data_IF_722952679190
#
_entry.id   IF_722952679190
#
_cell.length_a   1.000
_cell.length_b   1.000
_cell.length_c   1.000
_cell.angle_alpha   90.00
_cell.angle_beta   90.00
_cell.angle_gamma   90.00
#
_symmetry.space_group_name_H-M   'P 1'
#
loop_
_entity.id
_entity.type
_entity.pdbx_description
1 polymer ?
#
# COMPACT_ATOMS: atom_id res chain seq x y z
N UNK A 1 23.13 -40.87 21.33
CA UNK A 1 22.11 -41.76 22.13
C UNK A 1 20.69 -41.63 21.66
N UNK A 2 20.40 -43.07 21.18
CA UNK A 2 18.89 -42.99 20.88
C UNK A 2 17.40 -42.83 21.63
N UNK A 3 17.00 -41.39 21.09
CA UNK A 3 15.20 -41.64 22.58
C UNK A 3 14.69 -40.98 21.69
N UNK A 4 13.45 -42.14 22.14
CA UNK A 4 12.29 -41.68 22.04
C UNK A 4 11.62 -40.44 22.36
N UNK A 5 10.75 -40.11 21.62
CA UNK A 5 10.27 -38.96 21.83
C UNK A 5 9.01 -38.33 21.52
N UNK A 6 7.59 -37.77 21.77
CA UNK A 6 6.98 -37.68 21.43
C UNK A 6 7.33 -36.57 20.19
N UNK A 7 6.29 -36.46 18.98
CA UNK A 7 6.29 -35.21 17.72
C UNK A 7 6.88 -33.95 18.58
N UNK A 8 5.73 -33.68 19.28
CA UNK A 8 5.26 -32.20 19.73
C UNK A 8 6.27 -31.71 20.50
N UNK A 9 7.64 -32.51 21.27
CA UNK A 9 8.75 -32.60 21.86
C UNK A 9 9.90 -31.89 21.01
N UNK A 10 10.19 -32.17 19.68
CA UNK A 10 11.23 -32.22 18.41
C UNK A 10 11.38 -30.97 18.47
N UNK A 11 12.23 -30.30 18.38
CA UNK A 11 13.31 -29.37 18.33
C UNK A 11 13.71 -29.09 16.67
N UNK A 12 13.86 -27.86 16.28
CA UNK A 12 14.83 -27.51 14.73
C UNK A 12 16.23 -27.94 15.19
N UNK A 13 16.84 -28.40 14.63
CA UNK A 13 18.35 -29.41 15.30
C UNK A 13 18.68 -30.95 15.24
N UNK A 14 16.64 -31.46 16.00
CA UNK A 14 17.10 -33.28 15.94
C UNK A 14 17.21 -33.75 14.94
N UNK A 15 17.99 -34.67 14.88
CA UNK A 15 17.79 -35.59 13.67
C UNK A 15 17.37 -36.94 13.88
N UNK A 16 15.95 -37.31 13.06
CA UNK A 16 15.09 -38.33 13.08
C UNK A 16 15.60 -39.36 12.55
N UNK A 17 15.77 -40.67 12.78
CA UNK A 17 16.38 -41.70 12.61
C UNK A 17 15.07 -42.37 12.48
N UNK A 18 14.03 -42.53 12.77
CA UNK A 18 12.66 -43.26 12.22
C UNK A 18 11.47 -42.77 13.14
N UNK A 19 10.64 -43.26 12.77
CA UNK A 19 9.09 -43.44 13.42
C UNK A 19 8.66 -44.54 13.89
N UNK A 20 8.49 -44.07 15.40
CA UNK A 20 8.24 -45.17 16.42
C UNK A 20 6.67 -45.21 16.63
N UNK A 21 6.29 -43.81 16.51
CA UNK A 21 4.46 -44.60 16.64
C UNK A 21 4.15 -43.46 15.52
N UNK A 22 3.17 -43.78 15.22
CA UNK A 22 2.07 -43.26 14.06
C UNK A 22 0.55 -43.74 13.73
N UNK A 23 -0.29 -43.04 13.41
CA UNK A 23 -1.70 -43.54 13.16
C UNK A 23 -1.36 -43.24 11.26
N UNK A 24 -0.82 -42.45 10.76
CA UNK A 24 -1.06 -42.71 9.76
C UNK A 24 0.12 -43.89 8.62
N UNK A 25 0.15 -43.99 7.56
CA UNK A 25 0.87 -45.29 6.31
C UNK A 25 2.26 -44.15 6.12
N UNK A 26 2.69 -43.26 6.73
CA UNK A 26 3.65 -42.32 6.00
C UNK A 26 5.15 -43.40 6.42
N UNK A 27 6.03 -43.23 5.67
CA UNK A 27 7.37 -43.93 5.91
C UNK A 27 8.71 -43.03 6.01
N UNK A 28 9.52 -42.46 6.77
CA UNK A 28 10.62 -42.46 7.00
C UNK A 28 11.72 -43.37 5.67
N UNK A 29 11.89 -42.37 4.58
CA UNK A 29 12.68 -43.44 3.57
C UNK A 29 14.01 -43.49 4.04
N UNK A 30 14.86 -41.99 4.57
CA UNK A 30 16.27 -41.96 5.10
C UNK A 30 15.80 -41.05 6.19
N UNK A 31 17.19 -41.45 7.07
CA UNK A 31 16.97 -40.68 8.32
C UNK A 31 16.67 -38.81 8.21
N UNK A 32 16.81 -38.14 8.37
CA UNK A 32 16.74 -36.88 7.98
C UNK A 32 16.68 -35.32 9.49
N UNK A 33 17.28 -34.17 8.94
CA UNK A 33 17.79 -33.41 10.21
C UNK A 33 16.43 -32.20 9.90
N UNK A 34 15.12 -32.05 11.13
CA UNK A 34 14.68 -31.20 11.59
C UNK A 34 14.95 -29.92 11.18
N UNK A 35 15.02 -29.02 9.76
CA UNK A 35 15.57 -28.30 9.41
C UNK A 35 14.60 -26.43 10.02
N UNK A 36 13.38 -27.01 9.67
CA UNK A 36 12.36 -25.78 10.40
C UNK A 36 10.98 -26.41 10.99
N UNK A 37 10.08 -25.72 11.75
CA UNK A 37 9.01 -25.75 12.27
C UNK A 37 7.96 -26.45 11.33
N UNK A 38 7.76 -26.29 9.81
CA UNK A 38 6.99 -26.62 8.61
C UNK A 38 7.34 -28.33 9.00
N UNK A 39 8.29 -28.48 9.01
CA UNK A 39 8.68 -30.03 8.70
C UNK A 39 8.19 -30.86 10.07
N UNK A 40 8.13 -30.10 11.42
CA UNK A 40 7.69 -30.49 12.47
C UNK A 40 5.92 -30.61 12.46
N UNK A 41 5.11 -29.33 11.87
CA UNK A 41 3.95 -29.51 11.63
C UNK A 41 3.31 -30.93 10.54
N UNK A 42 3.93 -30.75 9.58
CA UNK A 42 3.80 -31.76 8.34
C UNK A 42 3.71 -33.66 8.84
N UNK A 43 4.90 -33.55 9.43
CA UNK A 43 5.19 -35.08 10.44
C UNK A 43 3.92 -34.91 11.86
N UNK A 44 3.08 -34.06 12.41
CA UNK A 44 2.25 -33.94 12.76
C UNK A 44 0.63 -34.15 12.18
N UNK A 45 0.62 -33.50 11.25
CA UNK A 45 -0.46 -33.61 10.33
C UNK A 45 -0.68 -35.35 9.51
N UNK A 46 0.50 -35.41 8.99
CA UNK A 46 0.53 -37.14 8.42
C UNK A 46 0.77 -38.11 9.74
N UNK A 47 -0.25 -37.65 10.83
CA UNK A 47 -0.72 -38.56 12.07
C UNK A 47 1.22 -39.39 12.83
N UNK A 48 2.02 -38.28 12.75
CA UNK A 48 2.84 -39.21 13.48
C UNK A 48 3.05 -38.85 15.12
N UNK A 49 3.60 -39.66 16.12
CA UNK A 49 3.20 -39.19 17.44
C UNK A 49 4.16 -39.09 17.92
N UNK A 50 5.41 -40.35 17.79
CA UNK A 50 6.48 -40.41 17.74
C UNK A 50 7.34 -41.01 17.04
N UNK A 51 8.87 -40.27 17.33
CA UNK A 51 10.02 -40.36 17.04
C UNK A 51 11.20 -40.63 17.56
N UNK A 52 12.30 -41.82 16.83
CA UNK A 52 13.40 -41.86 17.55
C UNK A 52 14.44 -40.65 16.85
N UNK A 53 14.76 -40.26 17.91
CA UNK A 53 15.97 -39.14 18.03
C UNK A 53 17.18 -39.65 18.02
N UNK A 54 18.03 -39.60 17.69
CA UNK A 54 19.64 -39.32 17.67
C UNK A 54 20.07 -38.08 18.20
N UNK A 55 20.26 -37.89 19.69
CA UNK A 55 20.81 -36.73 20.46
C UNK A 55 22.24 -36.70 20.61
N UNK A 56 22.93 -37.34 19.78
CA UNK A 56 24.42 -37.16 19.35
C UNK A 56 24.80 -36.14 18.15
N UNK A 57 23.87 -36.49 17.27
CA UNK A 57 23.63 -35.56 16.03
C UNK A 57 22.99 -34.58 16.24
N UNK A 58 22.93 -34.09 16.75
CA UNK A 58 21.62 -31.99 17.46
C UNK A 58 22.75 -31.19 16.52
N UNK A 59 22.33 -30.54 16.22
CA UNK A 59 23.00 -29.44 15.15
C UNK A 59 22.80 -28.26 16.15
N UNK A 60 23.38 -27.81 16.98
CA UNK A 60 23.24 -26.69 18.00
C UNK A 60 23.23 -25.34 17.17
N UNK A 61 24.14 -25.42 15.63
CA UNK A 61 24.02 -24.01 14.91
C UNK A 61 22.73 -23.80 14.22
N UNK A 62 21.95 -25.01 13.45
CA UNK A 62 20.88 -24.72 13.18
C UNK A 62 19.69 -24.64 14.03
N UNK A 63 19.78 -24.78 15.23
CA UNK A 63 18.84 -24.84 16.34
C UNK A 63 19.14 -23.29 16.65
N UNK A 64 20.60 -22.29 16.66
CA UNK A 64 20.92 -21.55 17.48
C UNK A 64 20.15 -20.43 15.81
N UNK A 65 20.48 -20.87 14.77
CA UNK A 65 20.01 -19.99 13.44
C UNK A 65 18.52 -19.82 13.96
N UNK A 66 17.87 -20.78 13.86
CA UNK A 66 15.96 -21.13 13.99
C UNK A 66 15.70 -20.15 14.89
N UNK A 67 16.08 -20.67 16.33
CA UNK A 67 15.87 -19.04 17.33
C UNK A 67 16.24 -17.75 17.41
N UNK A 68 17.40 -17.72 16.21
CA UNK A 68 17.93 -16.04 15.94
C UNK A 68 16.92 -15.65 14.89
N UNK A 69 16.43 -16.68 14.00
CA UNK A 69 15.84 -16.13 13.11
C UNK A 69 13.93 -15.87 13.04
N UNK A 70 13.69 -16.59 14.28
CA UNK A 70 12.26 -16.77 15.04
C UNK A 70 12.35 -15.43 15.99
N UNK A 71 13.44 -14.63 16.31
CA UNK A 71 13.24 -13.88 17.47
C UNK A 71 13.53 -12.84 15.98
N UNK A 72 14.33 -12.73 15.28
CA UNK A 72 13.90 -11.82 14.11
C UNK A 72 12.82 -11.44 13.47
N UNK A 73 12.24 -12.68 13.27
CA UNK A 73 10.89 -12.79 12.72
C UNK A 73 9.52 -11.73 13.40
N UNK A 74 9.53 -12.21 14.60
CA UNK A 74 9.23 -11.69 15.97
C UNK A 74 9.11 -10.74 16.37
N UNK A 75 10.06 -10.10 16.07
CA UNK A 75 10.77 -8.47 16.27
C UNK A 75 10.17 -8.02 14.99
N UNK A 76 10.39 -8.11 13.89
CA UNK A 76 9.77 -7.58 12.46
C UNK A 76 8.40 -7.43 12.58
N UNK A 77 7.67 -8.99 13.43
CA UNK A 77 6.08 -8.39 13.04
C UNK A 77 5.96 -7.68 13.82
N UNK A 78 6.14 -7.40 14.90
CA UNK A 78 5.70 -6.74 16.51
C UNK A 78 6.02 -4.95 15.61
N UNK A 79 7.13 -4.63 14.80
CA UNK A 79 7.09 -3.61 13.76
C UNK A 79 6.34 -3.67 12.94
N UNK A 80 5.95 -4.27 12.32
CA UNK A 80 4.92 -4.12 10.97
C UNK A 80 3.78 -3.79 11.36
N UNK A 81 3.51 -4.76 13.11
CA UNK A 81 2.06 -4.43 13.50
C UNK A 81 1.96 -2.88 13.84
N UNK A 82 2.65 -2.73 14.82
CA UNK A 82 3.04 -1.02 15.28
C UNK A 82 2.90 0.16 14.45
N UNK A 83 3.93 -0.01 13.47
CA UNK A 83 3.25 0.85 11.99
C UNK A 83 2.36 0.86 11.32
N UNK A 84 1.79 -0.39 11.06
CA UNK A 84 0.35 -0.21 10.32
C UNK A 84 -0.65 -0.04 11.13
N UNK A 85 -0.47 -0.42 12.33
CA UNK A 85 -1.53 1.02 14.13
C UNK A 85 -1.56 2.16 13.55
N UNK A 86 -0.13 2.73 13.50
CA UNK A 86 0.34 4.26 13.44
C UNK A 86 0.17 4.98 11.68
N UNK A 87 -0.27 3.64 11.17
CA UNK A 87 -0.60 4.35 9.56
C UNK A 87 -2.60 4.38 9.61
N UNK A 88 -2.88 3.69 10.00
CA UNK A 88 -4.60 3.57 10.33
C UNK A 88 -5.15 5.08 11.43
N UNK A 89 -4.33 4.75 12.74
CA UNK A 89 -4.24 6.02 13.24
C UNK A 89 -4.47 7.35 12.23
N UNK A 90 -3.84 7.81 11.87
CA UNK A 90 -3.34 8.57 10.77
C UNK A 90 -4.45 8.71 9.56
N UNK A 91 -4.72 7.91 9.26
CA UNK A 91 -6.06 7.75 7.97
C UNK A 91 -6.91 8.48 8.87
N UNK A 92 -7.25 7.64 9.87
CA UNK A 92 -8.42 8.15 10.83
C UNK A 92 -8.47 9.78 11.15
N UNK A 93 -7.09 10.00 11.85
CA UNK A 93 -7.03 11.49 11.85
C UNK A 93 -7.59 12.47 10.95
N UNK A 94 -7.29 12.04 9.66
CA UNK A 94 -7.57 12.80 8.39
C UNK A 94 -9.03 12.82 8.32
N UNK A 95 -9.38 12.05 8.42
CA UNK A 95 -11.19 12.14 8.43
C UNK A 95 -11.64 12.54 9.27
N UNK A 96 -11.06 13.20 10.28
CA UNK A 96 -11.96 13.65 11.56
C UNK A 96 -11.36 15.16 11.15
N UNK A 97 -10.20 15.44 10.63
CA UNK A 97 -9.68 16.87 9.88
C UNK A 97 -10.54 17.29 8.90
N UNK A 98 -10.68 16.37 7.96
CA UNK A 98 -11.64 16.73 6.90
C UNK A 98 -13.51 16.78 7.27
N UNK A 99 -13.90 16.12 7.68
CA UNK A 99 -15.46 16.23 8.12
C UNK A 99 -15.29 17.63 9.47
N UNK A 100 -14.42 17.98 10.11
CA UNK A 100 -14.44 18.83 11.01
C UNK A 100 -14.21 20.68 9.95
N UNK A 101 -13.06 20.60 8.56
CA UNK A 101 -13.06 21.30 7.64
C UNK A 101 -14.87 21.34 6.95
N UNK A 102 -15.37 20.62 6.32
CA UNK A 102 -16.28 20.49 5.78
C UNK A 102 -17.56 20.82 6.57
N UNK A 103 -17.70 20.80 7.46
CA UNK A 103 -18.99 21.46 9.03
C UNK A 103 -18.57 23.18 9.01
N UNK A 104 -17.34 23.19 9.16
CA UNK A 104 -17.14 24.46 9.38
C UNK A 104 -17.37 25.06 8.12
N UNK A 105 -17.10 24.99 6.57
CA UNK A 105 -16.97 25.57 5.32
C UNK A 105 -18.85 25.32 5.21
N UNK A 106 -19.56 24.71 5.61
CA UNK A 106 -20.84 24.62 5.63
C UNK A 106 -21.70 25.66 6.62
N UNK A 107 -21.14 25.94 7.92
CA UNK A 107 -21.36 26.83 8.46
C UNK A 107 -20.75 28.08 8.40
N UNK A 108 -20.35 28.29 7.11
CA UNK A 108 -19.45 29.83 7.12
C UNK A 108 -18.93 30.10 8.23
N UNK A 109 -17.76 29.11 8.85
CA UNK A 109 -16.42 29.63 9.77
C UNK A 109 -15.01 28.90 9.02
N UNK A 110 -14.13 29.88 10.02
CA UNK A 110 -13.10 29.09 9.54
C UNK A 110 -12.59 28.30 9.52
N UNK A 111 -11.56 28.01 8.52
CA UNK A 111 -11.25 26.83 8.17
C UNK A 111 -9.76 26.83 9.05
N UNK A 112 -9.59 25.79 10.16
CA UNK A 112 -8.08 25.50 10.87
C UNK A 112 -7.09 25.05 10.07
N UNK A 113 -6.51 25.96 9.54
CA UNK A 113 -5.44 25.18 9.34
C UNK A 113 -4.21 24.79 10.06
N UNK A 114 -4.45 25.18 11.04
CA UNK A 114 -3.21 24.21 12.36
C UNK A 114 -3.23 23.00 12.49
N UNK A 115 -4.96 22.29 12.42
CA UNK A 115 -5.10 20.87 12.66
C UNK A 115 -4.87 20.35 10.70
N UNK A 116 -4.50 20.74 9.84
CA UNK A 116 -4.10 20.33 8.56
C UNK A 116 -2.69 20.75 8.76
N UNK A 117 -1.68 21.40 9.12
CA UNK A 117 -0.63 21.70 8.80
C UNK A 117 0.05 20.75 9.99
N UNK A 118 -0.29 20.60 11.02
CA UNK A 118 -0.38 19.38 12.26
C UNK A 118 -0.42 17.92 11.42
N UNK A 119 -1.26 17.29 10.86
CA UNK A 119 -1.69 16.32 10.30
C UNK A 119 -0.77 16.00 9.10
N UNK A 120 -0.51 17.47 8.16
CA UNK A 120 0.38 16.65 7.14
C UNK A 120 1.95 16.80 8.14
N UNK A 121 2.22 17.22 8.87
CA UNK A 121 3.67 17.06 10.00
C UNK A 121 3.87 15.82 9.69
N UNK A 122 2.87 14.77 10.90
CA UNK A 122 2.83 13.71 11.06
C UNK A 122 3.06 13.16 9.88
N UNK A 123 2.54 12.93 8.27
CA UNK A 123 2.52 12.41 7.55
C UNK A 123 3.81 12.28 7.04
N UNK A 124 4.17 13.54 6.67
CA UNK A 124 5.46 13.90 6.22
C UNK A 124 6.81 13.01 7.08
N UNK A 125 6.58 13.24 8.22
CA UNK A 125 7.61 12.72 9.80
C UNK A 125 7.82 11.55 9.31
N UNK A 126 6.34 10.35 9.27
CA UNK A 126 6.27 9.33 9.42
C UNK A 126 6.97 8.56 7.75
N UNK A 127 6.39 9.45 7.07
CA UNK A 127 7.16 8.83 5.72
C UNK A 127 8.67 8.78 5.36
N UNK A 128 9.12 10.18 6.40
CA UNK A 128 10.32 9.86 6.46
C UNK A 128 11.47 9.30 7.36
N UNK A 129 10.61 8.56 8.06
CA UNK A 129 11.06 7.22 9.03
C UNK A 129 10.73 6.32 8.30
N UNK A 130 9.45 6.14 8.04
CA UNK A 130 8.94 4.57 7.00
C UNK A 130 8.01 4.46 6.22
N UNK A 131 8.46 4.56 5.03
CA UNK A 131 7.58 4.91 3.83
C UNK A 131 6.65 3.35 3.56
N UNK A 132 7.30 2.38 3.71
CA UNK A 132 6.57 1.06 3.66
C UNK A 132 5.30 1.27 4.38
N UNK A 133 5.20 1.22 5.51
CA UNK A 133 3.88 1.04 6.11
C UNK A 133 2.71 1.84 5.75
N UNK A 134 2.89 2.93 5.58
CA UNK A 134 1.59 4.30 4.92
C UNK A 134 1.47 3.95 3.46
N UNK A 135 2.34 3.48 2.51
CA UNK A 135 2.77 3.30 0.97
C UNK A 135 1.32 1.37 1.64
N UNK A 136 1.61 1.01 2.58
CA UNK A 136 0.81 -0.57 2.67
C UNK A 136 -0.53 -0.06 2.87
N UNK A 137 -1.13 0.86 3.95
CA UNK A 137 -2.01 1.52 4.36
C UNK A 137 -2.96 2.48 3.66
N UNK A 138 -2.44 2.97 2.85
CA UNK A 138 -2.79 3.55 1.43
C UNK A 138 -3.35 2.48 0.21
N UNK A 139 -2.57 1.66 0.07
CA UNK A 139 -3.43 0.83 -1.09
C UNK A 139 -4.84 -0.16 -0.28
N UNK A 140 -4.71 -0.48 0.60
CA UNK A 140 -5.66 -0.98 1.52
C UNK A 140 -7.25 -0.01 2.18
N UNK A 141 -7.56 0.84 1.50
CA UNK A 141 -8.55 1.39 1.23
C UNK A 141 -10.04 0.97 1.32
N UNK A 142 -10.93 1.46 2.65
CA UNK A 142 -12.40 1.58 2.47
C UNK A 142 -12.87 1.83 1.23
N UNK A 143 -14.21 1.51 0.39
CA UNK A 143 -14.70 1.28 -0.69
C UNK A 143 -15.37 3.06 -0.23
N UNK A 144 -15.97 2.64 0.63
CA UNK A 144 -17.05 3.31 1.10
C UNK A 144 -17.10 4.85 1.37
N UNK A 145 -15.32 5.44 2.01
CA UNK A 145 -15.12 6.92 2.44
C UNK A 145 -13.83 7.06 1.36
N UNK A 146 -13.91 6.82 -0.22
CA UNK A 146 -13.53 7.47 -1.29
C UNK A 146 -12.87 8.27 -1.21
N UNK A 147 -14.00 9.84 -1.14
CA UNK A 147 -13.46 11.18 -1.27
C UNK A 147 -12.86 11.65 0.30
N UNK A 148 -12.87 11.19 1.20
CA UNK A 148 -12.28 11.43 2.65
C UNK A 148 -10.87 10.91 2.20
N UNK A 149 -10.41 9.39 1.72
CA UNK A 149 -9.36 8.94 2.04
C UNK A 149 -8.48 9.11 0.45
N UNK A 150 -8.74 10.70 -0.16
CA UNK A 150 -8.61 10.41 -1.24
C UNK A 150 -7.46 11.30 -0.88
N UNK A 151 -8.05 13.01 -0.72
CA UNK A 151 -7.34 14.43 -0.40
C UNK A 151 -6.03 13.68 0.06
N UNK A 152 -5.91 12.99 1.66
CA UNK A 152 -5.41 12.46 2.06
C UNK A 152 -3.86 11.51 1.17
N UNK A 153 -4.52 10.65 0.57
CA UNK A 153 -3.75 10.07 -0.17
C UNK A 153 -2.81 10.57 -1.17
N UNK A 154 -3.78 11.12 -2.03
CA UNK A 154 -2.97 12.41 -2.57
C UNK A 154 -1.71 13.14 -2.29
N UNK A 155 -2.12 14.02 -1.03
CA UNK A 155 -1.33 14.22 0.02
C UNK A 155 0.29 13.74 0.03
N UNK A 156 -0.09 12.21 0.64
CA UNK A 156 1.03 11.15 0.17
C UNK A 156 1.78 10.91 -0.53
N UNK A 157 1.24 10.88 -1.75
CA UNK A 157 1.60 10.53 -3.26
C UNK A 157 2.71 11.97 -3.45
N UNK A 158 1.99 13.13 -3.29
CA UNK A 158 2.64 14.31 -3.32
C UNK A 158 3.92 14.48 -3.10
N UNK A 159 4.00 14.06 -1.29
CA UNK A 159 4.89 14.11 -0.27
C UNK A 159 6.18 13.50 -0.45
N UNK A 160 5.67 12.01 -0.95
CA UNK A 160 6.35 10.90 -1.69
C UNK A 160 7.42 11.00 -3.00
N UNK A 161 6.78 11.55 -3.57
CA UNK A 161 7.21 12.26 -4.94
C UNK A 161 8.14 13.28 -4.91
N UNK A 162 7.77 14.17 -3.66
CA UNK A 162 8.30 15.57 -3.72
C UNK A 162 10.03 14.51 -3.26
N UNK A 163 9.64 13.48 -2.24
CA UNK A 163 10.97 13.84 -1.84
C UNK A 163 12.42 12.64 -2.36
N UNK A 164 11.22 11.93 -3.65
CA UNK A 164 12.23 11.39 -4.18
C UNK A 164 12.92 12.23 -5.27
N UNK A 165 12.20 13.19 -5.68
CA UNK A 165 12.73 14.20 -6.63
C UNK A 165 13.88 15.36 -5.55
N UNK A 166 13.75 14.60 -3.83
CA UNK A 166 15.11 15.87 -3.21
C UNK A 166 14.86 17.26 -3.50
N UNK A 167 13.37 17.37 -3.25
CA UNK A 167 12.62 18.69 -2.70
C UNK A 167 13.02 18.65 -1.39
N UNK A 168 12.94 20.21 -0.94
CA UNK A 168 13.50 20.54 0.48
C UNK A 168 11.89 20.00 1.34
N UNK A 169 12.06 19.65 2.66
CA UNK A 169 10.77 19.02 3.84
C UNK A 169 10.05 20.15 3.72
N UNK A 170 10.89 21.55 3.98
CA UNK A 170 9.99 22.77 3.99
C UNK A 170 8.90 22.96 2.65
N UNK A 171 9.23 22.59 1.64
CA UNK A 171 8.53 22.81 0.80
C UNK A 171 7.34 21.81 0.33
N UNK A 172 7.58 20.00 0.62
CA UNK A 172 7.03 19.19 0.78
C UNK A 172 5.97 19.59 1.71
N UNK A 173 6.23 20.37 3.15
CA UNK A 173 5.36 20.48 4.07
C UNK A 173 4.23 21.25 3.29
N UNK A 174 4.11 22.45 2.39
CA UNK A 174 3.52 23.20 1.91
C UNK A 174 2.56 22.15 0.67
N UNK A 175 3.74 21.19 -0.28
CA UNK A 175 3.32 20.73 -0.99
C UNK A 175 1.65 19.89 -0.61
N UNK A 176 2.39 19.04 0.33
CA UNK A 176 1.51 18.07 1.07
C UNK A 176 -0.15 18.63 1.34
N UNK A 177 0.39 20.24 2.24
CA UNK A 177 -0.58 20.69 2.88
C UNK A 177 -2.24 21.42 1.17
N UNK A 178 -1.25 21.68 0.15
CA UNK A 178 -1.98 21.81 -1.21
C UNK A 178 -2.70 20.62 -1.42
N UNK A 179 -2.13 19.87 -1.14
CA UNK A 179 -2.54 18.01 -1.98
C UNK A 179 -3.82 18.19 -1.24
N UNK A 180 -3.49 18.35 0.14
CA UNK A 180 -4.80 17.68 0.97
C UNK A 180 -5.78 18.78 1.10
N UNK A 181 -5.80 19.85 0.18
CA UNK A 181 -6.86 20.50 0.39
C UNK A 181 -7.20 20.86 -1.28
N UNK A 182 -6.81 20.52 -2.14
CA UNK A 182 -6.94 20.39 -3.81
C UNK A 182 -8.80 20.69 -4.17
N UNK A 183 -9.06 19.34 -3.49
CA UNK A 183 -10.60 19.06 -4.04
C UNK A 183 -11.43 19.82 -3.27
N UNK A 184 -10.71 20.35 -2.30
CA UNK A 184 -11.98 20.88 -0.89
C UNK A 184 -13.65 21.43 -1.55
N UNK A 185 -13.18 21.89 -2.73
CA UNK A 185 -14.46 22.39 -3.34
C UNK A 185 -15.54 21.46 -3.87
N UNK A 186 -15.58 20.03 -3.77
CA UNK A 186 -15.99 19.54 -4.00
C UNK A 186 -17.93 19.10 -3.11
N UNK A 187 -17.38 20.17 -1.94
CA UNK A 187 -18.66 19.90 -0.89
C UNK A 187 -19.59 20.66 -1.66
N UNK A 188 -19.13 21.63 -2.82
CA UNK A 188 -20.26 22.84 -3.58
C UNK A 188 -20.47 21.86 -4.69
N UNK A 189 -20.83 20.70 -5.19
CA UNK A 189 -20.87 19.79 -5.79
C UNK A 189 -22.52 18.98 -5.76
N UNK A 190 -23.65 19.27 -6.12
CA UNK A 190 -24.45 18.66 -5.98
C UNK A 190 -24.03 16.95 -5.57
N UNK A 191 -24.72 16.40 -4.70
CA UNK A 191 -24.82 14.76 -4.01
C UNK A 191 -24.60 14.08 -5.62
N UNK A 192 -25.76 14.31 -6.16
CA UNK A 192 -26.52 13.26 -6.83
C UNK A 192 -25.22 13.21 -8.71
N UNK A 193 -24.47 14.26 -8.74
CA UNK A 193 -23.67 14.99 -9.66
C UNK A 193 -22.43 14.58 -8.95
N UNK A 194 -21.75 14.15 -7.64
CA UNK A 194 -21.04 13.91 -7.11
C UNK A 194 -20.44 12.56 -6.66
N UNK A 195 -21.48 11.88 -6.53
CA UNK A 195 -21.63 10.16 -6.20
C UNK A 195 -22.26 9.53 -7.55
N UNK A 196 -22.51 10.30 -8.54
CA UNK A 196 -23.35 9.55 -9.75
C UNK A 196 -22.59 8.01 -9.81
N UNK A 197 -23.58 7.17 -9.91
CA UNK A 197 -22.74 5.41 -10.35
C UNK A 197 -22.98 5.62 -11.72
N UNK A 198 -21.63 6.36 -12.39
CA UNK A 198 -21.79 5.64 -14.14
C UNK A 198 -20.78 7.14 -14.34
N UNK A 199 -20.91 7.22 -15.74
CA UNK A 199 -20.72 8.22 -16.62
C UNK A 199 -21.23 9.57 -16.19
N UNK A 200 -20.26 10.31 -16.48
CA UNK A 200 -21.48 12.11 -16.10
C UNK A 200 -21.52 12.58 -17.93
N UNK A 201 -22.76 13.44 -17.70
CA UNK A 201 -23.00 13.96 -18.86
C UNK A 201 -22.36 15.05 -19.00
N UNK A 202 -22.28 15.53 -20.36
CA UNK A 202 -21.24 16.64 -20.77
C UNK A 202 -21.52 17.85 -19.86
N UNK A 203 -22.97 18.62 -19.39
CA UNK A 203 -23.99 19.08 -18.49
C UNK A 203 -22.99 19.05 -16.81
N UNK A 204 -23.54 17.66 -17.09
CA UNK A 204 -22.74 17.36 -15.42
C UNK A 204 -21.49 17.93 -14.85
N UNK A 205 -20.57 16.96 -16.46
CA UNK A 205 -19.44 17.35 -15.88
C UNK A 205 -18.95 18.54 -15.86
N UNK A 206 -19.40 19.76 -16.37
CA UNK A 206 -19.48 20.85 -16.63
C UNK A 206 -19.52 21.39 -14.88
N UNK A 207 -20.65 21.03 -14.05
CA UNK A 207 -20.97 21.47 -12.89
C UNK A 207 -19.81 20.94 -12.18
N UNK A 208 -19.25 19.38 -12.65
CA UNK A 208 -18.11 18.65 -11.56
C UNK A 208 -16.97 19.83 -11.57
N UNK A 209 -16.48 20.17 -13.08
CA UNK A 209 -15.04 20.79 -13.07
C UNK A 209 -15.64 22.64 -12.24
N UNK A 210 -16.64 22.47 -11.65
CA UNK A 210 -16.83 24.07 -11.04
C UNK A 210 -16.24 23.77 -9.53
N UNK A 211 -15.41 22.52 -8.94
CA UNK A 211 -14.66 22.14 -7.77
C UNK A 211 -13.79 22.80 -7.97
N UNK A 212 -12.68 23.31 -8.97
CA UNK A 212 -11.87 23.31 -8.79
C UNK A 212 -11.95 25.07 -8.47
N UNK A 213 -12.45 25.84 -9.27
CA UNK A 213 -12.96 27.41 -8.76
C UNK A 213 -13.44 27.45 -7.33
N UNK A 214 -14.48 26.62 -6.98
CA UNK A 214 -14.46 26.65 -5.44
C UNK A 214 -13.47 25.98 -4.01
N UNK A 215 -13.09 25.33 -4.84
CA UNK A 215 -11.26 25.24 -3.48
C UNK A 215 -10.72 26.14 -3.91
N UNK A 216 -10.26 26.67 -4.95
CA UNK A 216 -9.65 28.17 -4.74
C UNK A 216 -10.18 29.26 -4.27
N UNK A 217 -11.43 29.48 -4.19
CA UNK A 217 -12.17 30.50 -3.64
C UNK A 217 -12.05 29.91 -1.79
N UNK A 218 -12.39 28.71 -1.67
CA UNK A 218 -12.00 28.03 -0.26
C UNK A 218 -10.57 28.82 0.34
N UNK A 219 -9.89 28.01 -0.78
CA UNK A 219 -8.37 27.88 -0.03
C UNK A 219 -8.05 29.06 0.07
N UNK A 220 -8.32 30.17 -1.16
CA UNK A 220 -7.47 31.74 -0.56
C UNK A 220 -8.37 32.59 0.39
N UNK A 221 -9.25 32.29 0.94
CA UNK A 221 -9.70 32.35 1.95
C UNK A 221 -9.26 32.14 3.46
N UNK A 222 -8.32 31.11 3.10
CA UNK A 222 -7.50 30.57 4.57
C UNK A 222 -6.27 31.31 5.21
N UNK A 223 -6.70 32.09 6.43
CA UNK A 223 -5.51 32.56 7.01
C UNK A 223 -4.12 32.27 7.08
N UNK A 224 -3.28 32.27 6.62
CA UNK A 224 -1.59 31.91 6.63
C UNK A 224 -1.72 30.54 5.95
N UNK A 225 -2.45 30.41 5.00
CA UNK A 225 -2.22 29.87 3.98
C UNK A 225 -0.90 29.89 2.80
N UNK A 226 0.10 28.79 2.50
CA UNK A 226 1.22 29.50 1.77
C UNK A 226 0.94 29.59 0.15
N UNK A 227 1.34 30.42 -0.71
CA UNK A 227 0.99 30.53 -1.81
C UNK A 227 1.47 29.20 -2.39
N UNK A 228 2.30 28.67 -2.31
CA UNK A 228 2.66 27.10 -2.49
C UNK A 228 1.60 26.39 -2.74
N UNK A 229 0.97 26.05 -1.43
CA UNK A 229 -0.14 25.12 -1.21
C UNK A 229 -1.14 25.78 -2.21
N UNK A 230 -1.81 26.96 -2.37
CA UNK A 230 -2.42 27.59 -3.06
C UNK A 230 -2.68 27.96 -4.56
N UNK A 231 -1.32 27.34 -4.59
CA UNK A 231 -1.16 27.35 -6.59
C UNK A 231 -1.12 26.41 -6.93
N UNK A 232 -0.73 24.99 -6.15
CA UNK A 232 -0.68 23.60 -6.40
C UNK A 232 -2.29 23.12 -7.05
N UNK A 233 -3.11 23.99 -5.77
CA UNK A 233 -4.48 22.99 -5.43
C UNK A 233 -5.05 24.16 -6.53
N UNK A 234 -4.51 25.08 -7.23
CA UNK A 234 -5.48 25.87 -8.21
C UNK A 234 -5.43 25.31 -9.75
N UNK A 235 -4.36 24.22 -9.79
CA UNK A 235 -3.92 23.83 -10.83
C UNK A 235 -3.94 22.74 -11.11
N UNK A 236 -4.62 21.67 -10.68
CA UNK A 236 -3.82 20.41 -10.21
C UNK A 236 -5.09 19.61 -11.44
N UNK A 237 -5.78 19.98 -12.09
CA UNK A 237 -6.65 19.66 -13.12
C UNK A 237 -5.80 20.81 -14.53
N UNK A 238 -5.26 21.22 -14.83
CA UNK A 238 -4.57 21.96 -15.87
C UNK A 238 -3.99 20.84 -16.84
N UNK A 239 -3.55 21.10 -18.18
CA UNK A 239 -3.07 19.86 -18.75
C UNK A 239 -1.84 20.36 -19.48
N UNK A 240 -0.85 19.81 -20.06
CA UNK A 240 0.13 20.81 -20.74
C UNK A 240 0.01 20.77 -22.04
N UNK A 241 -1.62 20.50 -22.98
CA UNK A 241 -1.58 20.54 -23.70
C UNK A 241 -2.83 21.70 -23.95
N UNK A 242 -3.32 22.47 -23.14
CA UNK A 242 -3.89 23.54 -22.96
C UNK A 242 -5.76 22.60 -22.81
N UNK A 243 -5.82 21.56 -22.70
CA UNK A 243 -7.30 21.36 -22.71
C UNK A 243 -7.90 21.41 -21.18
N UNK A 244 -6.93 21.40 -20.21
CA UNK A 244 -7.29 21.77 -18.70
C UNK A 244 -8.30 22.86 -18.36
N UNK A 245 -8.47 23.09 -17.36
CA UNK A 245 -9.23 23.90 -16.27
C UNK A 245 -9.14 24.01 -14.51
N UNK A 246 -9.06 25.32 -14.62
CA UNK A 246 -9.78 26.51 -15.03
C UNK A 246 -9.52 27.27 -15.83
N UNK A 247 -8.07 27.40 -16.45
CA UNK A 247 -7.35 28.50 -17.00
C UNK A 247 -7.11 28.65 -18.17
N UNK A 248 -6.45 26.73 -18.55
CA UNK A 248 -6.20 26.79 -20.03
C UNK A 248 -4.85 26.96 -19.89
N UNK A 249 -4.33 26.47 -18.90
CA UNK A 249 -2.53 26.76 -18.92
C UNK A 249 -2.17 25.80 -19.92
N UNK A 250 -0.81 26.46 -20.74
CA UNK A 250 -0.04 25.40 -21.59
C UNK A 250 1.75 24.99 -21.17
N UNK A 251 1.71 23.96 -21.41
CA UNK A 251 3.13 23.74 -21.17
C UNK A 251 4.10 24.29 -19.90
N UNK A 252 4.81 25.97 -20.02
CA UNK A 252 5.38 25.88 -18.83
C UNK A 252 4.47 27.23 -18.22
N UNK A 253 3.53 27.59 -18.43
CA UNK A 253 2.38 28.09 -17.58
C UNK A 253 2.12 27.26 -16.51
N UNK A 254 1.85 25.98 -16.43
CA UNK A 254 1.93 24.98 -15.30
C UNK A 254 3.38 24.73 -14.97
N UNK A 255 3.31 25.46 -13.34
CA UNK A 255 4.29 24.73 -12.55
C UNK A 255 4.70 23.91 -12.38
N UNK A 256 5.98 23.40 -12.40
CA UNK A 256 6.70 22.05 -11.72
C UNK A 256 5.85 21.07 -10.61
N UNK A 257 4.78 21.53 -9.57
CA UNK A 257 4.26 21.56 -8.67
C UNK A 257 3.02 21.19 -8.71
N UNK A 258 2.18 21.60 -9.37
CA UNK A 258 1.11 21.79 -10.54
C UNK A 258 1.42 20.38 -11.26
N UNK A 259 2.41 19.73 -12.14
CA UNK A 259 2.32 18.70 -13.42
C UNK A 259 2.44 17.61 -12.17
N UNK A 260 3.50 17.37 -10.93
CA UNK A 260 3.26 16.71 -9.94
C UNK A 260 1.95 16.44 -9.17
N UNK A 261 1.17 17.04 -9.38
CA UNK A 261 0.31 17.42 -8.41
C UNK A 261 -1.31 16.33 -9.09
N UNK A 262 -1.21 17.00 -10.47
CA UNK A 262 -1.99 16.07 -11.74
C UNK A 262 -1.39 14.96 -11.85
N UNK A 263 -0.46 14.25 -11.77
CA UNK A 263 0.17 12.97 -11.54
C UNK A 263 -0.55 11.96 -10.69
N UNK A 264 -0.31 12.63 -9.15
CA UNK A 264 -0.30 12.07 -7.86
C UNK A 264 -1.96 11.91 -8.14
N UNK A 265 -2.70 12.76 -8.44
CA UNK A 265 -4.48 12.68 -8.82
C UNK A 265 -5.01 12.00 -9.48
N UNK A 266 -4.24 11.58 -10.53
CA UNK A 266 -4.62 10.54 -11.84
C UNK A 266 -4.63 9.33 -11.36
N UNK A 267 -3.26 9.26 -10.49
CA UNK A 267 -2.46 7.73 -9.93
C UNK A 267 -3.70 7.10 -9.27
N UNK A 268 -3.70 8.42 -8.20
CA UNK A 268 -5.26 7.85 -7.21
C UNK A 268 -6.52 7.15 -7.37
N UNK A 269 -6.62 8.39 -8.58
CA UNK A 269 -8.18 8.44 -8.78
C UNK A 269 -8.36 6.74 -9.46
N UNK A 270 -7.24 6.54 -10.66
CA UNK A 270 -7.23 5.44 -11.04
C UNK A 270 -6.62 3.88 -10.52
N UNK A 271 -6.55 4.22 -9.33
CA UNK A 271 -5.91 2.86 -8.43
C UNK A 271 -6.90 2.96 -7.59
N UNK A 272 -7.70 3.77 -6.76
CA UNK A 272 -8.65 3.81 -6.17
C UNK A 272 -9.64 3.09 -6.08
N UNK A 273 -10.64 2.31 -5.07
CA UNK A 273 -11.62 1.27 -5.31
C UNK A 273 -12.73 2.15 -5.04
N UNK A 274 -13.99 2.51 -5.82
CA UNK A 274 -15.04 3.38 -5.68
C UNK A 274 -16.23 2.57 -5.26
N UNK A 275 -17.46 2.38 -4.47
CA UNK A 275 -18.41 1.97 -4.79
C UNK A 275 -19.41 1.35 -5.68
N UNK A 276 -18.90 1.78 -6.73
CA UNK A 276 -19.43 1.94 -8.46
C UNK A 276 -18.49 1.71 -9.22
N UNK A 277 -16.92 1.15 -9.06
CA UNK A 277 -16.12 0.79 -9.96
C UNK A 277 -14.70 0.65 -9.01
N UNK A 278 -14.23 -0.63 -9.79
CA UNK A 278 -13.35 -0.98 -9.05
C UNK A 278 -12.01 0.01 -9.90
N UNK A 279 -10.69 -0.01 -8.68
CA UNK A 279 -9.44 0.70 -9.25
C UNK A 279 -8.93 -0.08 -10.19
N UNK A 280 -8.18 0.42 -10.68
CA UNK A 280 -7.15 -0.46 -11.39
C UNK A 280 -5.62 -0.44 -11.04
N UNK A 281 -5.06 -2.09 -11.46
CA UNK A 281 -3.84 -2.35 -10.83
C UNK A 281 -2.75 -1.59 -11.21
N UNK A 282 -1.86 -1.05 -9.94
CA UNK A 282 -0.73 -0.35 -10.42
C UNK A 282 -0.18 -0.41 -11.78
N UNK A 283 -0.08 -1.40 -12.32
CA UNK A 283 0.42 -1.65 -13.80
C UNK A 283 -0.10 -1.09 -14.92
N UNK A 284 -1.65 -1.25 -14.70
CA UNK A 284 -2.23 -0.75 -15.87
C UNK A 284 -2.13 0.87 -15.56
N UNK A 285 -2.36 1.30 -14.60
CA UNK A 285 -2.25 2.99 -13.85
C UNK A 285 -1.45 3.31 -14.69
N UNK A 286 0.14 2.67 -14.71
CA UNK A 286 1.45 3.13 -14.85
C UNK A 286 1.32 3.65 -16.56
N UNK A 287 0.60 2.17 -17.33
CA UNK A 287 0.01 2.58 -19.03
C UNK A 287 -0.70 4.04 -19.51
N UNK A 288 -1.87 3.54 -18.65
CA UNK A 288 -2.56 5.18 -18.63
C UNK A 288 -1.37 6.81 -18.79
N UNK A 289 -1.18 6.60 -17.47
CA UNK A 289 0.08 8.02 -16.95
C UNK A 289 0.80 8.16 -18.42
N UNK A 290 1.32 7.08 -18.92
CA UNK A 290 2.32 7.24 -20.33
C UNK A 290 1.69 7.46 -21.45
N UNK A 291 0.21 7.09 -21.54
CA UNK A 291 -0.38 7.54 -22.59
C UNK A 291 -0.79 8.76 -22.18
N UNK A 292 -1.51 9.58 -21.25
CA UNK A 292 -1.44 10.80 -21.13
C UNK A 292 -0.48 11.51 -21.50
N UNK A 293 0.62 11.20 -20.79
CA UNK A 293 1.94 11.86 -21.26
C UNK A 293 2.68 12.11 -22.60
N UNK A 294 2.18 11.07 -23.13
CA UNK A 294 2.30 11.12 -25.19
C UNK A 294 1.45 11.38 -25.40
N UNK A 295 0.13 11.98 -25.14
CA UNK A 295 -1.02 12.99 -25.84
C UNK A 295 -0.90 14.41 -25.25
N UNK A 296 0.59 14.55 -24.48
CA UNK A 296 0.76 16.08 -24.21
C UNK A 296 -0.01 16.55 -23.30
N UNK A 297 -0.68 16.01 -22.55
CA UNK A 297 -1.41 16.49 -21.11
C UNK A 297 -0.83 16.12 -20.10
N UNK A 298 0.27 15.43 -19.82
CA UNK A 298 0.98 15.03 -18.57
C UNK A 298 2.41 15.60 -18.80
N UNK A 299 3.58 15.57 -17.95
CA UNK A 299 4.98 15.66 -18.04
C UNK A 299 5.69 14.25 -18.38
N UNK A 300 5.57 13.97 -19.33
CA UNK A 300 6.28 12.77 -19.34
C UNK A 300 7.81 12.30 -18.65
N UNK A 301 8.62 13.56 -18.71
CA UNK A 301 10.33 12.52 -17.07
C UNK A 301 9.09 12.97 -15.81
N UNK A 302 8.57 13.63 -15.89
CA UNK A 302 7.99 13.62 -13.99
C UNK A 302 7.24 12.22 -14.36
N UNK A 303 5.97 11.73 -15.29
CA UNK A 303 6.05 10.39 -14.96
C UNK A 303 6.48 9.60 -14.99
N UNK A 304 7.48 9.72 -15.78
CA UNK A 304 8.68 8.48 -15.38
C UNK A 304 9.26 8.55 -14.32
N UNK A 305 9.35 9.97 -13.70
CA UNK A 305 10.11 9.75 -12.21
C UNK A 305 9.49 9.27 -11.26
N UNK A 306 7.88 9.53 -11.59
CA UNK A 306 6.98 8.70 -10.74
C UNK A 306 6.45 7.62 -10.50
N UNK A 307 6.84 6.97 -11.67
CA UNK A 307 6.70 5.44 -11.82
C UNK A 307 8.02 4.92 -11.06
N UNK A 308 9.57 5.02 -11.68
CA UNK A 308 10.76 5.16 -10.24
C UNK A 308 10.34 5.34 -9.11
N UNK A 309 9.64 5.81 -8.53
CA UNK A 309 9.81 6.38 -7.41
C UNK A 309 8.60 5.67 -6.96
N UNK A 310 7.49 4.77 -7.36
CA UNK A 310 6.58 4.20 -6.71
C UNK A 310 7.27 2.40 -6.83
N UNK A 311 7.73 2.33 -7.86
CA UNK A 311 8.60 0.92 -8.19
C UNK A 311 7.63 0.30 -9.44
N UNK A 312 8.24 -0.91 -9.92
CA UNK A 312 7.47 -1.78 -10.45
C UNK A 312 6.48 -2.56 -9.90
N UNK A 313 6.18 -2.82 -8.80
CA UNK A 313 5.75 -3.82 -7.81
C UNK A 313 5.56 -2.33 -6.42
N UNK A 314 4.69 -1.90 -6.28
CA UNK A 314 5.04 -0.61 -5.27
C UNK A 314 4.49 -2.02 -4.09
N UNK A 315 5.00 -1.25 -2.77
CA UNK A 315 4.45 -1.82 -1.54
C UNK A 315 3.23 -2.03 -0.81
N UNK A 316 2.11 -2.90 -0.73
CA UNK A 316 1.05 -3.12 -0.42
C UNK A 316 0.37 -3.72 -1.53
N UNK A 317 0.88 -4.16 -3.31
CA UNK A 317 0.21 -4.31 -4.36
C UNK A 317 0.08 -6.00 -4.19
N UNK A 318 -0.97 -6.86 -4.36
CA UNK A 318 -1.21 -8.12 -4.85
C UNK A 318 -0.70 -8.35 -5.72
N UNK A 319 -0.18 -9.25 -5.70
CA UNK A 319 0.66 -10.45 -6.73
C UNK A 319 0.27 -11.68 -6.50
N UNK A 320 0.37 -12.11 -7.93
CA UNK A 320 0.44 -13.80 -7.93
C UNK A 320 1.48 -14.57 -8.40
N UNK A 321 2.01 -15.25 -7.16
CA UNK A 321 3.36 -15.87 -7.66
C UNK A 321 3.23 -17.15 -8.97
N UNK A 322 4.56 -17.46 -9.64
CA UNK A 322 4.32 -18.55 -10.65
C UNK A 322 3.89 -20.02 -10.09
N UNK A 323 4.58 -20.24 -8.35
CA UNK A 323 3.59 -21.19 -7.39
C UNK A 323 2.36 -21.39 -7.14
N UNK A 324 1.10 -20.37 -7.87
CA UNK A 324 -0.40 -20.29 -7.89
C UNK A 324 -0.71 -19.64 -5.91
N UNK A 325 0.19 -19.33 -5.64
CA UNK A 325 -0.30 -18.06 -4.60
C UNK A 325 -0.41 -16.95 -4.96
N UNK A 326 -1.31 -16.54 -3.57
CA UNK A 326 -1.29 -14.83 -3.81
C UNK A 326 -0.57 -14.14 -2.98
N UNK A 327 0.09 -13.09 -2.89
CA UNK A 327 1.43 -12.47 -2.15
C UNK A 327 1.12 -11.23 -2.19
N UNK A 328 1.03 -10.48 -0.72
CA UNK A 328 1.74 -8.72 -0.75
C UNK A 328 2.46 -8.54 -0.85
N UNK A 329 2.96 -7.21 -1.28
CA UNK A 329 4.55 -6.77 -1.53
C UNK A 329 4.49 -5.99 -0.62
N UNK A 330 5.76 -6.67 0.44
CA UNK A 330 6.11 -6.19 1.65
C UNK A 330 7.24 -4.98 1.92
N UNK A 331 8.05 -5.37 0.99
CA UNK A 331 9.43 -4.19 0.56
C UNK A 331 10.24 -4.19 -0.77
N UNK A 332 10.49 -3.37 -0.92
CA UNK A 332 10.96 -2.82 -2.18
C UNK A 332 12.34 -3.62 -2.09
N UNK A 333 12.60 -4.01 -3.57
CA UNK A 333 14.62 -4.26 -3.81
C UNK A 333 14.76 -3.43 -5.07
N UNK A 334 15.30 -2.29 -4.65
CA UNK A 334 16.30 -1.58 -5.35
C UNK A 334 17.49 -2.36 -6.18
N UNK A 335 17.99 -2.96 -6.03
CA UNK A 335 18.94 -3.90 -7.08
C UNK A 335 18.04 -4.57 -8.57
N UNK A 336 16.61 -5.36 -7.82
CA UNK A 336 15.95 -5.75 -8.65
C UNK A 336 14.44 -5.52 -8.01
N UNK A 337 13.85 -4.44 -9.15
CA UNK A 337 12.74 -3.96 -8.85
C UNK A 337 11.74 -4.82 -9.52
N UNK A 338 11.82 -5.97 -10.23
CA UNK A 338 10.96 -6.94 -10.29
C UNK A 338 10.97 -8.28 -9.21
N UNK A 339 11.84 -8.01 -9.07
CA UNK A 339 11.81 -9.47 -7.32
C UNK A 339 11.78 -8.84 -6.27
N UNK A 340 10.79 -8.22 -5.58
CA UNK A 340 10.24 -7.71 -4.39
C UNK A 340 10.25 -8.10 -3.44
N UNK A 341 10.49 -7.95 -1.91
CA UNK A 341 10.07 -8.99 -1.10
C UNK A 341 8.51 -9.33 -0.82
N UNK A 342 8.04 -10.74 -0.81
CA UNK A 342 6.55 -10.67 -0.63
C UNK A 342 5.92 -11.16 0.53
N UNK A 343 4.67 -11.28 0.73
CA UNK A 343 4.05 -12.16 2.22
C UNK A 343 3.12 -12.90 1.18
N UNK A 344 3.18 -14.57 0.99
CA UNK A 344 1.95 -15.33 0.16
C UNK A 344 1.05 -15.28 1.48
N UNK A 345 0.20 -15.61 1.50
CA UNK A 345 -0.61 -16.24 2.21
C UNK A 345 -1.80 -16.77 2.03
N UNK A 346 -2.16 -16.81 0.90
CA UNK A 346 -3.47 -17.78 0.11
C UNK A 346 -2.90 -18.59 -0.93
N UNK A 347 -2.99 -19.68 -0.87
CA UNK A 347 -3.43 -20.59 -2.06
C UNK A 347 -4.78 -20.63 -3.04
N UNK A 348 -4.36 -20.71 -4.33
CA UNK A 348 -5.09 -20.42 -5.56
C UNK A 348 -5.65 -21.75 -5.85
N UNK A 349 -4.55 -23.43 -5.80
CA UNK A 349 -4.86 -24.15 -5.64
C UNK A 349 -5.88 -25.26 -5.02
N UNK A 350 -5.81 -24.48 -3.54
CA UNK A 350 -6.96 -24.92 -1.97
C UNK A 350 -8.09 -23.60 -2.43
N UNK A 351 -7.79 -22.66 -2.87
CA UNK A 351 -8.74 -21.81 -2.48
C UNK A 351 -9.14 -21.59 -1.35
N UNK A 352 -7.90 -21.38 -0.43
CA UNK A 352 -8.05 -20.90 0.97
C UNK A 352 -6.89 -20.36 1.79
N UNK A 353 -7.16 -19.60 2.49
CA UNK A 353 -5.64 -18.91 3.26
C UNK A 353 -5.07 -20.03 3.83
N UNK A 354 -3.20 -19.50 3.86
CA UNK A 354 -2.12 -20.29 4.41
C UNK A 354 -1.22 -19.96 5.28
N UNK A 355 -0.73 -20.42 6.08
CA UNK A 355 0.18 -19.35 7.04
C UNK A 355 1.07 -18.65 6.06
N UNK A 356 1.40 -17.58 6.43
CA UNK A 356 1.84 -16.46 5.91
C UNK A 356 3.78 -17.14 5.87
N UNK A 357 3.80 -16.97 4.51
CA UNK A 357 5.26 -17.35 4.46
C UNK A 357 6.33 -15.95 3.30
N UNK A 358 6.81 -15.21 4.19
CA UNK A 358 7.55 -14.22 3.71
C UNK A 358 9.03 -14.61 2.58
N UNK A 359 8.97 -14.09 1.75
CA UNK A 359 9.96 -14.68 0.25
C UNK A 359 10.22 -13.50 -0.04
N UNK A 360 12.33 -13.73 -0.21
CA UNK A 360 12.39 -12.47 -0.97
C UNK A 360 12.79 -13.19 -2.16
N UNK A 361 12.01 -12.68 -3.20
CA UNK A 361 12.20 -13.63 -4.38
C UNK A 361 13.61 -13.27 -5.32
N UNK A 362 14.19 -11.92 -4.96
CA UNK A 362 16.00 -12.34 -5.20
C UNK A 362 16.35 -13.75 -5.08
N UNK A 363 16.33 -14.58 -3.99
CA UNK A 363 16.59 -15.19 -3.14
C UNK A 363 15.92 -16.98 -3.57
N UNK A 364 14.36 -16.88 -4.03
CA UNK A 364 13.74 -17.93 -4.29
C UNK A 364 13.44 -18.46 -5.90
N UNK A 365 13.32 -19.09 -5.77
CA UNK A 365 13.12 -19.73 -7.20
C UNK A 365 11.50 -19.55 -7.11
N UNK A 366 11.11 -18.47 -6.87
CA UNK A 366 9.30 -17.89 -7.45
C UNK A 366 9.65 -16.81 -7.90
N UNK A 367 8.72 -16.22 -9.43
CA UNK A 367 8.26 -15.04 -9.35
C UNK A 367 7.41 -14.43 -9.80
N UNK A 368 6.94 -13.10 -9.78
CA UNK A 368 5.96 -12.67 -10.11
C UNK A 368 5.22 -12.82 -11.15
N UNK A 369 3.93 -13.77 -11.39
CA UNK A 369 3.15 -14.01 -12.79
C UNK A 369 2.39 -12.89 -12.76
N UNK A 370 2.24 -12.34 -12.64
CA UNK A 370 0.90 -11.46 -12.74
C UNK A 370 0.54 -10.51 -11.50
N UNK A 371 0.11 -9.15 -11.79
CA UNK A 371 0.45 -7.87 -11.06
C UNK A 371 -1.59 -8.17 -10.91
N UNK A 372 -2.71 -8.50 -9.51
CA UNK A 372 -3.77 -8.89 -9.29
C UNK A 372 -4.59 -8.18 -8.20
N UNK A 373 -6.04 -8.07 -8.65
CA UNK A 373 -6.61 -7.51 -7.52
C UNK A 373 -7.66 -8.60 -6.13
N UNK A 374 -7.88 -8.13 -5.42
CA UNK A 374 -8.79 -9.42 -4.48
C UNK A 374 -9.80 -9.31 -5.35
N UNK A 375 -10.03 -8.73 -5.41
CA UNK A 375 -11.81 -9.19 -6.03
C UNK A 375 -11.36 -9.76 -7.28
N UNK A 376 -10.53 -10.06 -8.11
CA UNK A 376 -10.36 -10.83 -8.79
C UNK A 376 -10.40 -12.73 -8.73
N UNK A 377 -10.09 -12.80 -7.35
CA UNK A 377 -10.54 -14.40 -6.37
C UNK A 377 -11.52 -13.97 -5.50
N UNK A 378 -12.47 -13.05 -5.80
CA UNK A 378 -13.85 -13.16 -4.67
C UNK A 378 -13.05 -12.52 -3.21
N UNK A 379 -11.81 -12.10 -2.82
CA UNK A 379 -11.81 -11.93 -1.79
C UNK A 379 -11.67 -10.58 -1.37
N UNK A 380 -11.59 -9.94 -0.01
CA UNK A 380 -11.77 -8.99 0.31
C UNK A 380 -10.20 -8.07 0.85
N UNK A 381 -9.83 -7.05 0.49
CA UNK A 381 -8.45 -6.24 1.37
C UNK A 381 -9.16 -6.14 2.75
N UNK A 382 -9.78 -5.68 3.47
CA UNK A 382 -9.61 -5.89 4.81
C UNK A 382 -9.56 -7.28 5.53
N UNK A 383 -9.80 -7.80 4.37
CA UNK A 383 -10.13 -9.49 5.63
C UNK A 383 -8.55 -10.06 4.93
N UNK A 384 -7.84 -10.15 3.71
CA UNK A 384 -6.30 -10.29 3.65
C UNK A 384 -5.54 -9.34 4.94
N UNK A 385 -5.79 -8.31 5.38
CA UNK A 385 -5.19 -7.70 6.02
C UNK A 385 -5.45 -7.81 7.86
N UNK A 386 -6.64 -8.22 7.71
CA UNK A 386 -7.21 -8.78 9.03
C UNK A 386 -5.80 -9.93 9.01
N UNK A 387 -6.18 -10.88 8.27
CA UNK A 387 -5.51 -12.20 8.46
C UNK A 387 -3.42 -12.26 8.20
N UNK A 388 -3.18 -10.91 7.67
CA UNK A 388 -1.91 -10.37 7.73
C UNK A 388 -0.77 -10.21 8.79
N UNK A 389 -2.01 -9.22 10.01
CA UNK A 389 -2.39 -8.62 10.95
C UNK A 389 -2.29 -9.79 12.19
N UNK A 390 -3.52 -10.69 12.22
CA UNK A 390 -3.12 -11.38 13.32
C UNK A 390 -1.51 -12.90 13.01
N UNK A 391 -1.30 -13.04 11.91
CA UNK A 391 -0.39 -13.64 11.30
C UNK A 391 0.96 -12.78 11.49
N UNK A 392 0.94 -11.58 12.06
CA UNK A 392 2.01 -10.70 12.46
C UNK A 392 1.81 -10.63 14.19
#
# INVERSE_FOLDING_TARGET
MLIEQDITCITIGAYIEKITLQTGSFRLTQSEWVKNEVVINKLIELGIQRVLVDTEKFDAQMAADAVTLNSIETKRKHEFKVKMTQAKALISTSKDVQKKIFKHIEEGLEIDLCSVKTLTTELIDTLFTDSDALMCAINIRNKDEYLLEHSFSVSMLMALFSRYLGIDKTVIRELAIGAFLHDIGKIRTPDHILNKPGKLTSDEFGIMKLHVNHSIDIIKSIPGISKISSDVAAIHHEKLNGEGYPYGLIGQQISRFGRMLSICDIYDALTANRCYKEGLTQLKSFGILRSLAQDGQLDLDLVHAFIKCMGVYPVGSLVKLNSNRLAIVEGYNKADPIRPKVNSFYSLDKQDFELTNRIDLSMADDEISESVRADDFDLDMEEIMRFLVSEA
#
